data_IF_855096150450
#
_entry.id   IF_855096150450
#
_cell.length_a   1.000
_cell.length_b   1.000
_cell.length_c   1.000
_cell.angle_alpha   90.00
_cell.angle_beta   90.00
_cell.angle_gamma   90.00
#
_symmetry.space_group_name_H-M   'P 1'
#
loop_
_entity.id
_entity.type
_entity.pdbx_description
1 polymer ?
#
# COMPACT_ATOMS: atom_id res chain seq x y z
N UNK A 1 3.40 -2.26 11.30
CA UNK A 1 2.67 -1.44 10.90
C UNK A 1 2.56 -1.54 11.85
N UNK A 2 2.94 -1.43 12.21
CA UNK A 2 2.70 -1.10 12.19
C UNK A 2 2.16 -1.78 11.82
N UNK A 3 2.68 -1.33 11.76
CA UNK A 3 1.93 -1.76 11.29
C UNK A 3 1.40 -1.88 11.80
N UNK A 4 1.53 -2.25 11.79
CA UNK A 4 1.13 -2.27 11.66
C UNK A 4 0.41 -2.25 12.09
N UNK A 5 0.64 -3.29 12.52
CA UNK A 5 0.14 -3.05 12.46
C UNK A 5 -0.28 -3.26 13.04
N UNK A 6 -0.54 -3.66 13.16
CA UNK A 6 -0.73 -3.87 13.05
C UNK A 6 -1.70 -3.93 13.89
N UNK A 7 -1.65 -4.36 14.23
CA UNK A 7 -1.98 -4.22 13.51
C UNK A 7 -2.57 -4.30 13.86
N UNK A 8 -2.65 -4.72 14.65
CA UNK A 8 -3.21 -3.53 14.42
C UNK A 8 -4.10 -3.22 14.89
N UNK A 9 -4.45 -3.83 15.76
CA UNK A 9 -4.22 -2.49 15.25
C UNK A 9 -5.62 -1.98 15.16
N UNK A 10 -5.76 -2.52 15.31
CA UNK A 10 -6.62 -1.97 15.13
C UNK A 10 -6.70 -1.30 15.11
N UNK A 11 -6.74 -1.48 14.85
CA UNK A 11 -6.78 -0.35 14.25
C UNK A 11 -7.04 -0.25 14.25
N UNK A 12 -7.12 -0.74 14.57
CA UNK A 12 -7.50 0.56 14.21
C UNK A 12 -7.28 0.71 14.06
N UNK A 13 -7.06 0.63 14.53
CA UNK A 13 -6.56 0.93 13.55
C UNK A 13 -6.55 0.75 13.56
N UNK A 14 -6.09 0.93 13.35
CA UNK A 14 -5.59 1.28 13.54
C UNK A 14 -4.96 1.23 13.30
N UNK A 15 -4.55 1.00 13.50
CA UNK A 15 -4.21 1.27 13.36
C UNK A 15 -3.84 1.17 13.01
N UNK A 16 -3.53 1.39 13.50
CA UNK A 16 -3.39 0.87 12.95
C UNK A 16 -3.20 0.29 12.91
N UNK A 17 -3.46 0.45 12.77
CA UNK A 17 -3.02 -0.59 12.44
C UNK A 17 -3.32 -0.97 11.32
N UNK A 18 -2.95 -2.28 10.61
CA UNK A 18 -3.24 -2.73 9.13
C UNK A 18 -4.54 -3.63 9.07
N UNK A 19 -5.47 -3.02 8.62
CA UNK A 19 -6.57 -3.59 8.40
C UNK A 19 -6.65 -4.53 6.99
N UNK A 20 -6.82 -5.72 7.53
CA UNK A 20 -6.91 -6.87 6.43
C UNK A 20 -8.15 -7.04 5.94
N UNK A 21 -9.49 -6.81 6.69
CA UNK A 21 -10.47 -7.42 6.27
C UNK A 21 -11.02 -6.65 5.48
N UNK A 22 -11.19 -5.46 4.97
CA UNK A 22 -11.69 -4.38 4.08
C UNK A 22 -11.14 -4.82 2.51
N UNK A 23 -10.34 -5.60 1.90
CA UNK A 23 -9.50 -5.82 0.96
C UNK A 23 -10.25 -6.06 0.21
N UNK A 24 -11.78 -7.23 0.46
CA UNK A 24 -12.35 -7.63 -0.90
C UNK A 24 -12.96 -6.85 -1.47
N UNK A 25 -13.83 -5.84 -0.96
CA UNK A 25 -14.18 -4.16 -1.42
C UNK A 25 -13.75 -3.73 -2.52
N UNK A 26 -12.07 -3.63 -2.20
CA UNK A 26 -11.53 -2.74 -2.78
C UNK A 26 -10.96 -3.19 -3.86
N UNK A 27 -10.48 -4.80 -3.93
CA UNK A 27 -9.97 -5.37 -5.19
C UNK A 27 -10.54 -5.28 -6.04
N UNK A 28 -11.67 -5.05 -6.78
CA UNK A 28 -12.23 -4.75 -7.93
C UNK A 28 -11.73 -3.49 -8.10
N UNK A 29 -12.06 -2.56 -7.36
CA UNK A 29 -11.75 -1.05 -8.10
C UNK A 29 -10.48 -0.82 -8.44
N UNK A 30 -9.41 -1.55 -7.26
CA UNK A 30 -8.31 -0.80 -7.40
C UNK A 30 -7.70 -1.78 -8.58
N UNK A 31 -8.10 -3.33 -8.81
CA UNK A 31 -7.05 -4.07 -9.69
C UNK A 31 -7.69 -3.63 -10.74
N UNK A 32 -8.58 -2.60 -11.09
CA UNK A 32 -9.43 -2.10 -12.56
C UNK A 32 -8.41 -0.88 -12.59
N UNK A 33 -8.16 -0.63 -11.92
CA UNK A 33 -7.48 0.97 -12.01
C UNK A 33 -6.09 0.59 -12.39
N UNK A 34 -5.24 -0.35 -11.63
CA UNK A 34 -4.29 -0.84 -12.12
C UNK A 34 -3.74 -0.99 -13.62
N UNK A 35 -4.78 -2.37 -13.50
CA UNK A 35 -4.79 -2.94 -15.13
C UNK A 35 -3.33 -4.12 -15.08
N UNK A 36 -2.59 -3.39 -15.53
CA UNK A 36 -1.16 -4.36 -15.96
C UNK A 36 -0.30 -3.86 -15.29
N UNK A 37 -0.53 -3.02 -14.71
CA UNK A 37 0.18 -2.33 -13.40
C UNK A 37 0.49 -3.56 -11.91
N UNK A 38 -0.26 -4.36 -12.21
CA UNK A 38 -0.58 -5.09 -11.25
C UNK A 38 0.57 -6.18 -10.68
N UNK A 39 1.44 -6.63 -10.19
CA UNK A 39 2.60 -7.68 -10.35
C UNK A 39 2.24 -9.18 -9.93
N UNK A 40 2.80 -9.52 -10.38
CA UNK A 40 2.32 -11.18 -10.70
C UNK A 40 2.18 -12.16 -9.30
N UNK A 41 2.99 -11.62 -8.11
CA UNK A 41 2.79 -11.78 -6.86
C UNK A 41 2.11 -11.33 -6.30
N UNK A 42 2.29 -9.46 -6.17
CA UNK A 42 1.95 -9.06 -5.01
C UNK A 42 2.33 -7.60 -5.93
N UNK A 43 1.82 -6.49 -5.28
CA UNK A 43 1.94 -4.90 -5.84
C UNK A 43 1.91 -4.15 -4.37
N UNK A 44 3.19 -3.37 -4.28
CA UNK A 44 2.85 -2.27 -3.41
C UNK A 44 2.63 -0.99 -4.00
N UNK A 45 1.55 -0.57 -3.68
CA UNK A 45 0.61 1.13 -4.05
C UNK A 45 1.19 2.35 -2.89
N UNK A 46 1.39 3.04 -3.39
CA UNK A 46 2.00 4.26 -2.92
C UNK A 46 1.22 5.43 -3.54
N UNK A 47 0.27 6.17 -2.19
CA UNK A 47 -0.07 7.29 -2.37
C UNK A 47 0.52 8.50 -2.18
N UNK A 48 0.97 9.26 -3.22
CA UNK A 48 2.31 10.00 -2.31
C UNK A 48 1.28 12.10 -3.23
N UNK A 49 2.27 13.01 -2.87
CA UNK A 49 1.59 13.93 -3.40
C UNK A 49 3.10 15.00 -3.35
N UNK A 50 2.46 16.33 -4.15
CA UNK A 50 3.99 16.98 -4.51
C UNK A 50 4.49 17.71 -3.25
N UNK A 51 5.65 18.25 -3.39
CA UNK A 51 6.50 18.07 -2.04
C UNK A 51 6.66 17.58 -0.83
N UNK A 52 6.25 16.30 -1.00
CA UNK A 52 6.20 15.70 0.05
C UNK A 52 7.15 14.83 0.27
N UNK A 53 8.64 14.97 1.21
CA UNK A 53 9.53 14.46 1.32
C UNK A 53 9.46 12.83 2.21
N UNK A 54 8.66 12.90 3.11
CA UNK A 54 8.30 11.17 3.29
C UNK A 54 7.94 10.35 1.94
N UNK A 55 6.95 11.49 1.32
CA UNK A 55 7.08 10.06 0.16
C UNK A 55 7.84 10.09 -0.84
N UNK A 56 9.03 10.74 -0.82
CA UNK A 56 10.40 10.74 -1.91
C UNK A 56 11.13 9.06 -0.89
N UNK A 57 11.07 9.58 0.13
CA UNK A 57 11.80 8.22 1.19
C UNK A 57 10.88 6.81 0.83
N UNK A 58 9.57 6.55 0.89
CA UNK A 58 8.53 5.82 1.08
C UNK A 58 9.01 4.97 -0.42
N UNK A 59 8.99 5.88 -1.54
CA UNK A 59 9.12 5.62 -2.79
C UNK A 59 10.13 4.75 -2.79
N UNK A 60 11.39 5.00 -2.74
CA UNK A 60 12.66 4.44 -2.65
C UNK A 60 12.80 3.51 -1.89
N UNK A 61 12.31 3.03 -0.45
CA UNK A 61 11.83 2.33 0.28
C UNK A 61 11.25 0.74 -0.37
N UNK A 62 9.90 1.70 -1.01
CA UNK A 62 8.99 0.82 -1.40
C UNK A 62 10.03 0.05 -2.80
N UNK A 63 10.86 0.94 -3.94
CA UNK A 63 11.51 0.41 -5.10
C UNK A 63 12.35 -0.86 -4.79
N UNK A 64 13.04 -0.50 -3.33
CA UNK A 64 13.97 -1.41 -3.39
C UNK A 64 13.30 -2.78 -2.39
N UNK A 65 12.29 -3.05 -2.15
CA UNK A 65 11.90 -4.00 -1.78
C UNK A 65 11.19 -5.17 -3.34
N UNK A 66 10.68 -4.00 -4.19
CA UNK A 66 10.34 -4.29 -5.27
C UNK A 66 11.49 -5.01 -5.93
N UNK A 67 12.22 -4.41 -6.11
CA UNK A 67 13.59 -5.04 -6.70
C UNK A 67 14.35 -6.44 -5.44
N UNK A 68 14.13 -6.02 -4.85
CA UNK A 68 14.35 -7.83 -3.77
C UNK A 68 13.43 -8.93 -3.96
N UNK A 69 12.47 -8.70 -4.74
CA UNK A 69 11.60 -10.27 -4.66
C UNK A 69 10.38 -10.26 -6.11
N UNK A 70 11.18 -11.06 -6.66
CA UNK A 70 10.62 -11.35 -8.21
C UNK A 70 9.21 -11.31 -8.25
N UNK A 71 8.25 -11.30 -8.83
CA UNK A 71 6.67 -10.79 -9.32
C UNK A 71 6.01 -9.46 -8.06
N UNK A 72 6.97 -8.67 -7.39
CA UNK A 72 6.40 -7.61 -6.58
C UNK A 72 6.81 -6.53 -7.90
N UNK A 73 5.49 -5.61 -7.81
CA UNK A 73 5.64 -4.78 -8.74
C UNK A 73 5.26 -3.01 -7.86
N UNK A 74 5.98 -2.11 -7.90
CA UNK A 74 5.89 -1.30 -6.80
C UNK A 74 5.21 -0.15 -7.94
N UNK A 75 3.83 0.44 -7.52
CA UNK A 75 2.91 1.18 -8.31
C UNK A 75 2.84 3.07 -7.02
N UNK A 76 3.01 4.15 -8.21
CA UNK A 76 2.56 5.19 -7.03
C UNK A 76 2.07 5.86 -7.61
N UNK A 77 1.04 6.32 -6.88
CA UNK A 77 -0.63 7.01 -7.69
C UNK A 77 -0.62 8.60 -6.89
N UNK A 78 -0.47 9.50 -8.09
CA UNK A 78 -0.72 10.94 -7.46
C UNK A 78 -1.91 11.51 -6.24
N UNK A 79 -1.94 11.04 -5.44
CA UNK A 79 -3.46 11.23 -4.78
C UNK A 79 -3.92 12.79 -5.09
N UNK A 80 -3.52 13.67 -5.51
CA UNK A 80 -3.66 15.05 -6.18
C UNK A 80 -4.67 14.94 -7.49
N UNK A 81 -4.40 13.99 -8.36
CA UNK A 81 -4.10 13.69 -9.52
C UNK A 81 -5.98 12.46 -9.26
N UNK A 82 -6.17 11.84 -8.29
CA UNK A 82 -6.76 10.41 -8.50
C UNK A 82 -7.88 10.61 -6.91
N UNK A 83 -8.45 11.83 -6.54
CA UNK A 83 -8.90 11.87 -5.33
C UNK A 83 -10.55 11.34 -5.25
N UNK A 84 -10.73 10.72 -6.68
CA UNK A 84 -11.63 9.72 -6.65
C UNK A 84 -11.30 8.62 -6.47
N UNK A 85 -10.27 7.87 -6.13
CA UNK A 85 -9.52 6.85 -5.29
C UNK A 85 -9.19 7.24 -3.81
N UNK A 86 -8.88 8.19 -3.70
CA UNK A 86 -8.68 8.63 -2.41
C UNK A 86 -10.14 8.27 -1.82
N UNK A 87 -10.98 9.18 -2.34
CA UNK A 87 -12.24 8.68 -0.81
C UNK A 87 -12.97 7.47 -1.08
N UNK A 88 -12.19 6.79 -2.47
CA UNK A 88 -13.20 5.21 -2.04
C UNK A 88 -12.38 4.38 -0.84
N UNK A 89 -11.16 4.91 -1.03
CA UNK A 89 -9.79 3.82 -0.43
C UNK A 89 -9.95 4.57 1.27
N UNK A 90 -10.48 5.81 0.97
CA UNK A 90 -10.55 6.47 2.51
C UNK A 90 -8.66 6.39 2.79
N UNK A 91 -8.51 7.37 2.15
CA UNK A 91 -6.73 7.66 1.97
C UNK A 91 -7.05 9.10 2.53
N UNK A 92 -6.23 9.47 3.79
CA UNK A 92 -6.31 10.90 4.79
C UNK A 92 -5.05 11.45 4.68
N UNK A 93 -3.96 10.52 4.13
CA UNK A 93 -2.71 11.33 4.69
C UNK A 93 -1.64 10.63 3.12
N UNK A 94 -0.66 11.27 2.84
CA UNK A 94 0.41 10.79 2.00
C UNK A 94 1.94 10.92 2.71
N UNK A 95 2.62 9.78 2.44
CA UNK A 95 2.54 8.77 1.81
C UNK A 95 1.21 7.79 2.92
N UNK A 96 0.72 7.15 1.96
CA UNK A 96 -0.04 5.95 2.56
C UNK A 96 0.44 4.90 1.36
N UNK A 97 0.59 3.79 1.80
CA UNK A 97 0.89 2.45 1.17
C UNK A 97 -0.03 1.28 1.50
N UNK A 98 -0.28 0.90 0.43
CA UNK A 98 -1.35 -0.17 0.24
C UNK A 98 -0.55 -1.57 -0.21
N UNK A 99 -0.57 -2.76 0.42
CA UNK A 99 0.01 -4.18 -0.29
C UNK A 99 -1.00 -4.57 -0.89
N UNK A 100 -1.31 -5.34 -1.93
CA UNK A 100 -2.09 -6.22 -2.96
C UNK A 100 -1.38 -7.66 -3.16
N UNK A 101 -2.70 -8.32 -2.97
CA UNK A 101 -1.99 -9.48 -3.36
C UNK A 101 -1.87 -9.85 -5.05
N UNK A 102 -2.12 -11.06 -5.34
CA UNK A 102 -1.70 -11.15 -7.03
C UNK A 102 -3.00 -10.85 -7.56
N UNK A 103 -4.31 -11.15 -6.88
CA UNK A 103 -5.66 -10.68 -7.48
C UNK A 103 -6.14 -9.44 -7.20
N UNK A 104 -5.11 -8.30 -6.32
CA UNK A 104 -5.00 -6.82 -6.30
C UNK A 104 -6.02 -6.70 -5.05
N UNK A 105 -6.17 -7.72 -4.60
CA UNK A 105 -6.84 -7.19 -3.02
C UNK A 105 -5.72 -6.63 -2.10
N UNK A 106 -6.21 -5.72 -1.34
CA UNK A 106 -5.65 -4.90 -0.62
C UNK A 106 -5.62 -5.75 1.08
N UNK A 107 -4.60 -6.37 1.38
CA UNK A 107 -3.84 -7.71 2.61
C UNK A 107 -3.60 -6.34 3.67
N UNK A 108 -2.78 -5.57 3.31
CA UNK A 108 -1.99 -4.72 4.19
C UNK A 108 -2.38 -3.54 4.01
N UNK A 109 -1.84 -2.25 5.07
CA UNK A 109 -1.80 -1.26 4.70
C UNK A 109 -1.09 0.06 5.61
N UNK A 110 -0.51 0.80 5.20
CA UNK A 110 -0.21 2.07 6.66
C UNK A 110 0.14 3.20 6.06
N UNK A 111 -0.21 4.19 7.01
CA UNK A 111 -0.21 5.41 6.56
C UNK A 111 0.97 6.07 6.61
N UNK A 112 1.63 7.28 6.59
CA UNK A 112 3.20 7.54 6.73
C UNK A 112 4.14 6.80 6.37
N UNK A 113 4.86 7.16 6.80
CA UNK A 113 6.55 6.56 6.02
C UNK A 113 6.70 5.38 6.80
N UNK A 114 6.47 4.01 5.90
CA UNK A 114 7.33 2.72 6.74
C UNK A 114 8.33 2.58 6.86
N UNK A 115 9.17 1.65 7.52
CA UNK A 115 10.24 1.14 7.39
C UNK A 115 10.74 0.04 6.38
N UNK A 116 11.43 -0.05 6.07
CA UNK A 116 11.67 -1.15 4.92
C UNK A 116 11.19 -2.75 5.48
N UNK A 117 11.77 -2.99 6.91
CA UNK A 117 11.51 -3.99 7.72
C UNK A 117 10.02 -4.52 7.49
N UNK A 118 9.16 -3.43 7.55
CA UNK A 118 7.81 -4.04 8.10
C UNK A 118 7.07 -3.77 6.40
N UNK A 119 7.38 -2.97 5.63
CA UNK A 119 7.10 -3.21 4.45
C UNK A 119 7.27 -5.53 3.97
N UNK A 120 8.76 -5.25 4.31
CA UNK A 120 8.81 -6.90 4.08
C UNK A 120 7.91 -7.78 5.11
N UNK A 121 7.43 -7.26 5.98
CA UNK A 121 7.18 -8.28 6.77
C UNK A 121 5.36 -8.39 6.22
N UNK A 122 5.23 -6.88 5.87
CA UNK A 122 3.68 -6.93 5.40
C UNK A 122 3.67 -7.99 4.04
N UNK A 123 4.43 -7.27 3.30
CA UNK A 123 4.70 -7.76 2.21
C UNK A 123 4.18 -9.71 2.00
N UNK A 124 4.72 -10.52 3.05
CA UNK A 124 4.86 -11.78 3.37
C UNK A 124 3.52 -12.19 3.64
N UNK A 125 2.52 -11.71 4.47
CA UNK A 125 0.87 -11.60 4.09
C UNK A 125 0.23 -11.72 2.59
N UNK A 126 0.63 -11.04 1.70
CA UNK A 126 0.21 -10.74 0.14
C UNK A 126 0.94 -12.27 -0.88
N UNK A 127 1.84 -12.72 -0.01
CA UNK A 127 2.51 -13.45 -0.96
C UNK A 127 2.26 -15.12 -0.92
#
# INVERSE_FOLDING_TARGET
VRGSDDTGRSGTGTDAGINAGSGGGTRTGLAAELGTGLGERATLVQFSSAFCAPCRATRRVLGEVADMVPGVTHVEIDAEARLDLVRRLGIERTPTVLVLDADGRVVRRAAGQPRKADVIAALGAAL
#
